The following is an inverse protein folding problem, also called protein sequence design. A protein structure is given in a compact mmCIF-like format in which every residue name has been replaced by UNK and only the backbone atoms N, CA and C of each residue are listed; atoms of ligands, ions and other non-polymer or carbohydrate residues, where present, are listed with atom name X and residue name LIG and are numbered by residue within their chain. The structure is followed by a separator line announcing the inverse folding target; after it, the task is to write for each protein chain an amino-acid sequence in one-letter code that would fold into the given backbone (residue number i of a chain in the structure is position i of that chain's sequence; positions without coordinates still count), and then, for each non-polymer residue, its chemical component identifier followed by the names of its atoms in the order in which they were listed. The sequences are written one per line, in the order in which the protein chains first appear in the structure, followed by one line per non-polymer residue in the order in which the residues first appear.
data_IF_325047411954
#
_entry.id   IF_325047411954
#
_cell.length_a   1.000
_cell.length_b   1.000
_cell.length_c   1.000
_cell.angle_alpha   90.00
_cell.angle_beta   90.00
_cell.angle_gamma   90.00
#
_symmetry.space_group_name_H-M   'P 1'
#
loop_
_entity.id
_entity.type
_entity.pdbx_description
1 polymer ?
#
# COMPACT_ATOMS: atom_id res chain seq x y z
N UNK A 1 -33.49 23.62 -14.37
CA UNK A 1 -32.27 22.46 -13.98
C UNK A 1 -30.95 23.56 -13.56
N UNK A 2 -31.34 23.90 -12.49
CA UNK A 2 -29.69 24.82 -12.04
C UNK A 2 -28.53 23.74 -12.61
N UNK A 3 -27.67 24.20 -13.38
CA UNK A 3 -26.48 23.66 -13.15
C UNK A 3 -25.46 23.92 -12.19
N UNK A 4 -25.84 22.73 -11.27
CA UNK A 4 -24.96 23.47 -10.23
C UNK A 4 -23.17 22.95 -10.23
N UNK A 5 -22.48 23.95 -10.89
CA UNK A 5 -21.29 23.73 -11.40
C UNK A 5 -20.32 22.96 -10.05
N UNK A 6 -19.96 21.70 -9.62
CA UNK A 6 -18.94 21.46 -9.17
C UNK A 6 -17.75 21.87 -8.83
N UNK A 7 -17.48 22.46 -8.05
CA UNK A 7 -15.74 22.99 -8.39
C UNK A 7 -15.34 22.57 -7.34
N UNK A 8 -14.92 21.51 -8.03
CA UNK A 8 -13.74 20.38 -7.17
C UNK A 8 -12.44 20.98 -7.60
N UNK A 9 -11.89 21.24 -6.57
CA UNK A 9 -10.43 21.68 -7.15
C UNK A 9 -9.70 20.24 -6.13
N UNK A 10 -9.57 19.42 -7.29
CA UNK A 10 -8.72 17.71 -7.23
C UNK A 10 -6.93 18.57 -6.61
N UNK A 11 -6.25 18.94 -7.17
CA UNK A 11 -5.46 19.14 -6.56
C UNK A 11 -5.10 19.94 -5.14
N UNK A 12 -6.18 20.84 -4.55
CA UNK A 12 -6.41 21.08 -2.92
C UNK A 12 -6.34 19.63 -2.64
N UNK A 13 -7.92 19.01 -2.46
CA UNK A 13 -7.65 17.55 -2.31
C UNK A 13 -6.43 16.16 -2.21
N UNK A 14 -5.78 16.71 -3.20
CA UNK A 14 -4.84 16.06 -3.16
C UNK A 14 -3.17 16.38 -2.39
N UNK A 15 -3.30 17.68 -2.14
CA UNK A 15 -2.49 18.28 -1.51
C UNK A 15 -2.44 17.67 0.55
N UNK A 16 -4.07 18.02 0.67
CA UNK A 16 -4.61 17.64 1.61
C UNK A 16 -4.29 16.53 2.01
N UNK A 17 -4.85 15.43 1.44
CA UNK A 17 -4.88 14.01 1.57
C UNK A 17 -3.24 13.69 1.65
N UNK A 18 -2.09 14.46 0.59
CA UNK A 18 -0.92 14.08 1.02
C UNK A 18 -0.49 14.12 2.51
N UNK A 19 -0.24 15.85 2.96
CA UNK A 19 -0.50 16.18 4.59
C UNK A 19 -0.90 14.77 5.81
N UNK A 20 -1.86 14.32 5.03
CA UNK A 20 -3.02 13.29 6.30
C UNK A 20 -2.01 12.47 6.06
N UNK A 21 -1.45 11.64 5.14
CA UNK A 21 -0.93 10.28 4.83
C UNK A 21 1.08 10.63 5.59
N UNK A 22 0.89 11.92 5.29
CA UNK A 22 2.48 12.67 6.34
C UNK A 22 2.27 13.06 7.27
N UNK A 23 1.10 12.85 8.01
CA UNK A 23 0.88 12.72 9.72
C UNK A 23 0.81 11.40 9.73
N UNK A 24 0.76 10.06 9.47
CA UNK A 24 0.91 8.86 10.26
C UNK A 24 1.93 8.29 10.82
N UNK A 25 2.99 9.41 10.63
CA UNK A 25 4.34 8.82 11.41
C UNK A 25 4.85 7.54 9.92
N UNK A 26 5.66 6.68 10.99
CA UNK A 26 6.10 5.42 10.41
C UNK A 26 4.83 4.30 10.21
N UNK A 27 5.27 4.02 8.77
CA UNK A 27 3.51 3.46 8.10
C UNK A 27 4.37 1.69 8.40
N UNK A 28 3.53 0.94 8.77
CA UNK A 28 3.52 -0.80 8.86
C UNK A 28 2.55 -1.21 8.03
N UNK A 29 3.14 -1.70 6.19
CA UNK A 29 1.90 -1.93 5.43
C UNK A 29 1.35 -3.30 5.66
N UNK A 30 0.75 -4.04 5.72
CA UNK A 30 0.51 -5.27 6.07
C UNK A 30 -1.00 -5.90 4.71
N UNK A 31 -0.18 -7.06 3.91
CA UNK A 31 -1.39 -7.51 3.21
C UNK A 31 -2.30 -8.39 3.51
N UNK A 32 -3.55 -7.57 3.24
CA UNK A 32 -5.10 -7.89 3.44
C UNK A 32 -5.46 -8.44 2.23
N UNK A 33 -5.54 -9.14 1.03
CA UNK A 33 -5.24 -9.67 0.12
C UNK A 33 -5.79 -11.01 1.04
N UNK A 34 -6.81 -11.90 -0.10
CA UNK A 34 -7.56 -13.47 0.29
C UNK A 34 -6.48 -14.15 0.37
N UNK A 35 -5.28 -14.36 0.27
CA UNK A 35 -4.03 -15.62 0.39
C UNK A 35 -3.71 -15.16 1.83
N UNK A 36 -3.46 -13.87 1.96
CA UNK A 36 -2.81 -12.95 3.31
C UNK A 36 -3.96 -13.69 4.34
N UNK A 37 -5.11 -12.96 3.91
CA UNK A 37 -6.17 -13.06 5.27
C UNK A 37 -6.56 -14.94 5.57
N UNK A 38 -6.21 -15.81 4.50
CA UNK A 38 -6.36 -17.20 5.02
C UNK A 38 -4.85 -17.47 5.84
N UNK A 39 -3.95 -16.50 5.57
CA UNK A 39 -2.53 -17.13 6.15
C UNK A 39 -2.58 -16.11 7.54
N UNK A 40 -3.78 -15.49 8.23
CA UNK A 40 -3.80 -15.30 9.28
C UNK A 40 -3.16 -13.26 9.31
N UNK A 41 -3.28 -12.92 8.10
CA UNK A 41 -3.07 -11.60 8.38
C UNK A 41 -3.33 -10.65 9.54
N UNK A 42 -4.75 -10.70 9.40
CA UNK A 42 -5.84 -10.50 10.02
C UNK A 42 -5.09 -10.16 11.73
N UNK A 43 -4.70 -11.43 12.62
CA UNK A 43 -4.00 -11.91 13.82
C UNK A 43 -2.79 -10.67 13.65
N UNK A 44 -2.00 -10.80 12.62
CA UNK A 44 -0.87 -10.20 12.48
C UNK A 44 -1.12 -8.44 12.11
N UNK A 45 -1.76 -8.14 11.95
CA UNK A 45 -2.18 -6.83 12.03
C UNK A 45 -3.10 -6.32 13.59
N UNK A 46 -3.83 -6.82 14.23
CA UNK A 46 -4.31 -7.13 15.03
C UNK A 46 -3.11 -6.83 16.61
N UNK A 47 -1.81 -7.47 16.58
CA UNK A 47 -1.15 -7.76 17.22
C UNK A 47 0.05 -6.55 16.83
N UNK A 48 0.28 -5.92 15.74
CA UNK A 48 0.86 -4.81 15.38
C UNK A 48 0.31 -3.69 16.08
N UNK A 49 -1.11 -3.63 16.32
CA UNK A 49 -1.89 -2.64 16.82
C UNK A 49 -2.03 -2.49 18.01
N UNK A 50 -1.96 -3.97 19.07
CA UNK A 50 -1.41 -4.06 20.03
C UNK A 50 -0.75 -3.12 20.93
N UNK A 51 0.77 -3.70 20.36
CA UNK A 51 1.87 -3.33 20.69
C UNK A 51 1.98 -1.80 20.07
N UNK A 52 1.70 -1.31 18.88
CA UNK A 52 1.51 0.16 18.03
C UNK A 52 1.23 1.04 19.57
N UNK A 53 0.19 0.74 20.35
CA UNK A 53 -0.45 2.00 20.95
C UNK A 53 0.41 1.93 22.47
N UNK A 54 1.61 1.20 22.37
CA UNK A 54 2.85 1.27 23.45
C UNK A 54 4.11 1.29 22.72
N UNK A 55 4.07 1.83 20.88
CA UNK A 55 5.27 2.18 20.18
C UNK A 55 6.22 3.32 20.48
N UNK A 56 5.41 4.33 20.93
CA UNK A 56 5.59 5.75 20.88
C UNK A 56 6.29 5.70 22.47
N UNK A 57 6.78 4.73 23.31
CA UNK A 57 7.29 4.53 24.44
C UNK A 57 8.27 3.71 24.14
N UNK A 58 8.42 2.61 23.03
CA UNK A 58 9.58 2.00 22.70
C UNK A 58 10.30 2.01 21.37
N UNK A 59 9.91 3.25 21.00
CA UNK A 59 11.06 3.62 19.40
C UNK A 59 10.83 5.07 19.46
N UNK A 60 11.67 5.36 18.57
CA UNK A 60 12.00 6.78 18.46
C UNK A 60 11.26 7.62 17.08
N UNK A 61 9.94 6.72 17.17
CA UNK A 61 8.97 7.39 16.20
C UNK A 61 7.45 7.91 17.24
N UNK A 62 7.51 9.60 17.14
CA UNK A 62 6.58 9.52 17.25
C UNK A 62 5.09 8.93 16.93
N UNK A 63 5.02 8.02 16.26
CA UNK A 63 3.52 7.54 15.78
C UNK A 63 4.01 6.27 14.51
N UNK A 64 3.20 5.10 14.66
CA UNK A 64 3.45 4.39 14.15
C UNK A 64 1.65 3.93 13.64
N UNK A 65 1.75 3.94 12.46
CA UNK A 65 -0.19 3.49 11.74
C UNK A 65 0.48 2.49 11.33
N UNK A 66 -0.31 1.48 11.40
CA UNK A 66 -0.47 -0.28 11.07
C UNK A 66 -1.51 -0.10 9.75
N UNK A 67 -1.73 -0.20 8.84
CA UNK A 67 -2.19 0.13 7.83
C UNK A 67 -2.37 -1.34 6.75
N UNK A 68 -3.85 -1.69 6.70
CA UNK A 68 -4.39 -2.82 5.77
C UNK A 68 -3.87 -2.62 4.71
N UNK A 69 -3.46 -3.44 3.68
CA UNK A 69 -2.96 -3.13 2.06
C UNK A 69 -3.94 -4.01 1.31
N UNK A 70 -4.24 -3.74 0.46
CA UNK A 70 -4.68 -4.36 -1.33
C UNK A 70 -3.79 -5.54 -1.25
N UNK A 71 -3.75 -6.61 -2.11
CA UNK A 71 -3.24 -7.55 -2.57
C UNK A 71 -1.88 -7.30 -3.13
N UNK A 72 -0.92 -7.31 -2.86
CA UNK A 72 0.83 -7.66 -3.20
C UNK A 72 1.12 -7.96 -4.57
N UNK A 73 0.01 -9.42 -4.90
CA UNK A 73 0.43 -10.56 -5.39
C UNK A 73 1.19 -11.33 -5.65
N UNK A 74 1.93 -11.64 -4.24
CA UNK A 74 3.05 -12.37 -3.93
C UNK A 74 2.54 -13.50 -2.85
N UNK A 75 1.20 -14.27 -2.80
CA UNK A 75 0.47 -14.74 -2.04
C UNK A 75 1.49 -15.98 -1.73
N UNK A 76 2.49 -16.83 -2.50
CA UNK A 76 3.34 -17.61 -1.93
C UNK A 76 4.11 -17.39 -0.75
N UNK A 77 4.51 -16.05 -0.73
CA UNK A 77 5.60 -15.42 0.35
C UNK A 77 4.28 -14.71 1.64
N UNK A 78 2.95 -14.47 1.45
CA UNK A 78 2.33 -14.71 2.64
C UNK A 78 2.41 -15.06 4.24
N UNK A 79 1.97 -14.47 5.31
CA UNK A 79 1.91 -12.79 5.07
C UNK A 79 2.63 -11.97 4.93
N UNK A 80 2.58 -10.69 4.20
CA UNK A 80 3.33 -10.05 3.62
C UNK A 80 3.69 -8.72 4.36
N UNK A 81 4.58 -7.50 5.27
CA UNK A 81 4.51 -6.94 6.29
C UNK A 81 5.52 -5.95 4.91
N UNK A 82 5.21 -4.72 4.21
CA UNK A 82 6.11 -4.16 3.80
C UNK A 82 6.14 -2.55 4.68
N UNK A 83 7.84 -2.25 5.09
CA UNK A 83 7.96 -0.61 5.82
C UNK A 83 8.65 -0.03 5.34
N UNK A 84 7.89 0.61 4.48
CA UNK A 84 8.76 1.51 3.23
C UNK A 84 9.68 2.88 3.63
N UNK A 85 9.51 3.05 4.75
CA UNK A 85 10.64 4.11 5.43
C UNK A 85 11.38 3.47 5.94
N UNK A 86 11.67 2.33 6.36
CA UNK A 86 13.02 1.23 6.29
C UNK A 86 13.28 0.18 5.14
N UNK A 87 12.59 0.46 4.45
CA UNK A 87 13.05 -0.38 3.12
C UNK A 87 13.29 -1.54 2.86
N UNK A 88 12.02 -2.08 3.94
CA UNK A 88 12.14 -3.53 4.63
C UNK A 88 10.48 -4.54 3.95
N UNK A 89 11.08 -5.18 3.40
CA UNK A 89 9.95 -6.70 2.87
C UNK A 89 10.03 -7.22 4.02
N UNK A 90 9.20 -7.90 4.81
CA UNK A 90 9.19 -9.55 5.40
C UNK A 90 7.93 -10.44 4.72
N UNK A 91 8.77 -11.40 4.75
CA UNK A 91 7.61 -12.51 4.24
C UNK A 91 7.36 -13.43 5.19
N UNK A 92 6.00 -14.38 5.01
CA UNK A 92 5.81 -15.36 5.91
C UNK A 92 5.56 -15.36 7.23
N UNK A 93 5.45 -13.65 7.41
CA UNK A 93 5.26 -13.28 8.73
C UNK A 93 4.04 -13.97 9.72
N UNK A 94 4.15 -14.22 11.12
CA UNK A 94 2.94 -14.94 11.45
C UNK A 94 3.04 -13.85 12.92
N UNK A 95 2.24 -14.08 13.99
CA UNK A 95 1.92 -13.33 14.96
C UNK A 95 3.00 -13.15 15.92
N UNK A 96 3.52 -14.32 16.32
CA UNK A 96 4.52 -14.22 16.76
C UNK A 96 6.05 -13.38 16.69
N UNK A 97 5.67 -13.28 14.96
CA UNK A 97 7.07 -12.25 14.87
C UNK A 97 7.04 -11.03 15.08
N UNK A 98 5.53 -10.16 15.08
CA UNK A 98 5.68 -8.93 15.17
C UNK A 98 6.21 -8.44 16.50
N UNK A 99 6.53 -9.26 17.93
CA UNK A 99 7.37 -8.43 18.80
C UNK A 99 8.78 -8.16 18.16
N UNK A 100 9.31 -9.11 17.56
CA UNK A 100 10.97 -9.26 17.03
C UNK A 100 11.11 -8.18 16.34
N UNK A 101 9.78 -7.98 14.97
CA UNK A 101 9.42 -7.11 14.02
C UNK A 101 9.48 -5.77 14.67
N UNK A 102 9.01 -5.53 15.98
CA UNK A 102 8.76 -4.27 16.13
C UNK A 102 9.92 -4.03 17.57
N UNK A 103 10.43 -4.56 18.32
CA UNK A 103 11.81 -4.09 19.17
C UNK A 103 12.94 -4.35 18.45
N UNK A 104 13.21 -5.45 17.57
CA UNK A 104 14.71 -5.56 16.33
C UNK A 104 14.21 -4.42 15.28
N UNK A 105 13.43 -4.40 14.75
CA UNK A 105 14.12 -3.39 13.90
C UNK A 105 13.50 -1.83 13.82
N UNK A 106 12.29 -1.90 14.24
CA UNK A 106 11.40 -0.48 14.71
C UNK A 106 12.28 0.13 15.35
N UNK A 107 12.66 -0.61 16.59
CA UNK A 107 13.15 0.01 17.49
C UNK A 107 14.74 0.73 17.49
N UNK A 108 15.54 -0.98 17.37
CA UNK A 108 16.59 -1.13 17.36
C UNK A 108 17.21 -0.75 15.71
N UNK A 109 16.36 -0.43 14.56
CA UNK A 109 17.06 -0.54 13.47
C UNK A 109 18.06 -1.79 12.94
N UNK A 110 17.44 -2.68 13.56
CA UNK A 110 18.00 -4.46 12.85
C UNK A 110 16.94 -5.05 12.31
N UNK A 111 16.75 -5.26 11.21
CA UNK A 111 16.01 -5.98 10.33
C UNK A 111 16.30 -7.64 10.55
N UNK A 112 14.85 -8.08 10.75
CA UNK A 112 14.82 -9.47 11.66
C UNK A 112 15.38 -10.18 10.06
N UNK A 113 16.33 -10.82 9.47
CA UNK A 113 17.09 -11.43 8.73
C UNK A 113 16.29 -13.18 8.40
N UNK A 114 15.67 -13.44 9.15
CA UNK A 114 15.09 -14.97 9.08
C UNK A 114 13.74 -14.51 8.28
N UNK A 115 13.11 -13.30 8.28
CA UNK A 115 11.93 -13.19 7.51
C UNK A 115 12.27 -12.11 6.36
N UNK A 116 13.10 -12.25 6.16
CA UNK A 116 13.32 -11.36 4.48
C UNK A 116 13.50 -12.43 3.44
N UNK A 117 13.00 -12.01 2.65
CA UNK A 117 12.91 -12.91 1.36
C UNK A 117 14.41 -13.38 0.84
N UNK A 118 14.17 -15.15 0.77
CA UNK A 118 15.05 -15.52 0.09
C UNK A 118 15.22 -15.94 -1.25
N UNK A 119 16.12 -15.55 -2.00
CA UNK A 119 16.14 -15.84 -3.49
C UNK A 119 16.26 -17.24 -3.29
N UNK A 120 15.22 -17.84 -4.44
CA UNK A 120 15.51 -19.66 -4.57
C UNK A 120 17.07 -19.92 -5.67
N UNK A 121 17.16 -18.94 -6.28
CA UNK A 121 18.31 -19.19 -7.12
C UNK A 121 19.39 -18.65 -6.43
N UNK A 122 20.03 -17.67 -5.65
CA UNK A 122 21.09 -17.74 -4.84
C UNK A 122 21.29 -17.99 -3.49
N UNK A 123 20.51 -17.94 -2.83
CA UNK A 123 20.07 -18.37 -1.87
C UNK A 123 19.97 -16.93 -0.80
N UNK A 124 20.35 -16.10 -1.23
CA UNK A 124 21.02 -14.79 -0.58
C UNK A 124 19.35 -13.99 -0.03
N UNK A 125 19.35 -13.25 1.28
CA UNK A 125 18.22 -12.65 1.77
C UNK A 125 18.29 -11.17 0.96
N UNK A 126 16.78 -10.87 0.67
CA UNK A 126 16.82 -9.55 0.00
C UNK A 126 15.66 -9.21 1.00
N UNK A 127 16.04 -7.64 1.22
CA UNK A 127 15.52 -6.52 2.15
C UNK A 127 14.45 -5.70 1.44
N UNK A 128 14.59 -5.32 0.21
CA UNK A 128 13.58 -4.21 -0.46
C UNK A 128 12.79 -5.12 -1.23
N UNK A 129 11.93 -4.92 -1.57
CA UNK A 129 10.62 -5.23 -2.50
C UNK A 129 11.08 -4.86 -3.91
N UNK A 130 11.88 -4.28 -4.04
CA UNK A 130 11.78 -3.59 -5.73
C UNK A 130 13.47 -4.40 -6.18
N UNK A 131 13.95 -4.98 -5.01
CA UNK A 131 15.23 -5.99 -5.68
C UNK A 131 14.71 -7.75 -5.88
N UNK A 132 13.63 -7.86 -5.01
CA UNK A 132 12.76 -9.08 -5.27
C UNK A 132 12.83 -9.09 -6.95
N UNK A 133 13.10 -9.94 -7.66
CA UNK A 133 12.59 -10.59 -8.94
C UNK A 133 11.43 -10.80 -9.49
N UNK A 134 10.76 -11.06 -8.16
CA UNK A 134 9.10 -11.12 -8.91
C UNK A 134 8.60 -9.88 -9.15
N UNK A 135 9.14 -8.77 -8.30
CA UNK A 135 8.82 -7.36 -8.39
C UNK A 135 9.32 -6.49 -9.13
N UNK A 136 10.87 -6.61 -9.66
CA UNK A 136 11.84 -6.10 -10.62
C UNK A 136 11.55 -6.23 -11.84
N UNK A 137 10.84 -7.66 -12.04
CA UNK A 137 10.68 -7.69 -13.38
C UNK A 137 9.10 -7.95 -14.15
N UNK A 138 8.49 -7.12 -13.03
CA UNK A 138 6.62 -6.39 -13.20
C UNK A 138 6.71 -4.92 -13.56
N UNK A 139 6.26 -4.89 -14.73
CA UNK A 139 5.53 -3.70 -14.85
C UNK A 139 4.26 -3.18 -14.19
N UNK A 140 4.06 -2.49 -13.12
CA UNK A 140 2.59 -2.77 -12.90
C UNK A 140 1.72 -1.23 -12.98
N UNK A 141 0.69 -1.18 -14.00
CA UNK A 141 0.04 -0.14 -14.11
C UNK A 141 -1.07 0.31 -13.64
N UNK A 142 -1.88 -0.79 -14.22
CA UNK A 142 -3.45 -0.94 -13.36
C UNK A 142 -3.54 -1.77 -11.35
N UNK A 143 -2.67 -2.71 -11.30
CA UNK A 143 -2.44 -2.51 -9.75
C UNK A 143 -1.16 -1.92 -9.15
N UNK A 144 -0.49 -0.57 -9.48
CA UNK A 144 0.12 0.43 -9.23
C UNK A 144 0.10 0.65 -7.97
N UNK A 145 -0.60 1.13 -7.54
CA UNK A 145 -1.13 1.01 -6.16
C UNK A 145 -1.49 -0.26 -5.06
N UNK A 146 -1.82 -1.04 -5.78
CA UNK A 146 -2.22 -2.42 -4.35
C UNK A 146 -1.09 -2.77 -3.93
N UNK A 147 -1.16 -2.63 -2.21
CA UNK A 147 0.02 -3.13 -1.58
C UNK A 147 0.77 -1.69 -1.04
N UNK A 148 0.25 -0.78 -1.42
CA UNK A 148 0.89 0.23 -1.02
C UNK A 148 0.23 1.58 0.20
N UNK A 149 -1.22 1.07 -0.30
CA UNK A 149 -2.06 2.40 -0.03
C UNK A 149 -3.38 1.43 0.79
N UNK A 150 -3.78 2.31 2.00
CA UNK A 150 -5.20 1.76 2.18
C UNK A 150 -6.15 1.59 1.38
N UNK A 151 -6.63 -0.08 1.15
CA UNK A 151 -7.67 -0.04 0.01
C UNK A 151 -8.90 0.99 1.21
N UNK A 152 -9.51 0.89 1.73
CA UNK A 152 -10.91 1.73 2.16
C UNK A 152 -10.75 3.14 2.64
N UNK A 153 -9.40 3.88 2.38
CA UNK A 153 -8.99 5.10 2.92
C UNK A 153 -9.27 5.97 1.39
N UNK A 154 -10.08 7.10 1.13
CA UNK A 154 -10.60 7.43 0.28
C UNK A 154 -9.29 8.76 0.33
N UNK A 155 -8.60 9.45 1.14
CA UNK A 155 -8.25 10.26 1.65
C UNK A 155 -6.32 9.76 0.65
N UNK A 156 -6.09 8.16 0.64
CA UNK A 156 -5.00 8.07 0.23
C UNK A 156 -5.40 7.58 -1.02
N UNK A 157 -6.56 7.27 -1.73
CA UNK A 157 -7.23 7.03 -3.15
C UNK A 157 -6.56 8.36 -3.91
N UNK A 158 -6.73 9.62 -3.20
CA UNK A 158 -7.12 11.28 -3.41
C UNK A 158 -5.78 11.05 -3.57
N UNK A 159 -4.59 11.10 -2.59
CA UNK A 159 -3.55 11.07 -3.08
C UNK A 159 -2.93 10.73 -3.51
N UNK A 160 -2.84 9.31 -4.40
CA UNK A 160 -2.33 8.88 -5.50
C UNK A 160 -3.06 8.52 -6.58
N UNK A 161 -3.35 10.20 -6.81
CA UNK A 161 -4.15 10.60 -8.08
C UNK A 161 -5.76 9.98 -8.32
N UNK A 162 -6.46 9.59 -7.55
CA UNK A 162 -7.66 8.92 -7.51
C UNK A 162 -8.68 9.88 -7.95
N UNK A 163 -9.77 10.23 -8.96
CA UNK A 163 -10.59 10.77 -8.99
C UNK A 163 -10.23 11.80 -10.09
N UNK A 164 -8.81 12.16 -10.35
CA UNK A 164 -7.82 13.11 -11.05
C UNK A 164 -8.81 13.11 -12.68
N UNK A 165 -8.74 12.25 -12.97
CA UNK A 165 -9.34 12.26 -14.63
C UNK A 165 -11.28 12.36 -14.32
N UNK A 166 -12.03 11.76 -13.83
CA UNK A 166 -13.28 12.42 -13.01
C UNK A 166 -13.44 13.62 -12.97
N UNK A 167 -12.75 14.39 -12.22
CA UNK A 167 -12.59 15.56 -11.49
C UNK A 167 -12.67 16.63 -13.41
N UNK A 168 -11.52 16.07 -14.15
CA UNK A 168 -11.07 16.93 -15.81
C UNK A 168 -12.64 16.14 -16.60
N UNK A 169 -13.17 14.91 -16.49
CA UNK A 169 -14.41 15.49 -17.29
C UNK A 169 -15.87 16.01 -17.12
N UNK A 170 -15.70 16.28 -15.21
CA UNK A 170 -16.49 16.86 -15.35
C UNK A 170 -16.78 18.13 -15.24
N UNK A 171 -15.42 18.63 -15.15
CA UNK A 171 -15.25 20.08 -15.94
C UNK A 171 -15.16 20.97 -17.05
N UNK A 172 -14.67 19.47 -17.97
CA UNK A 172 -14.97 19.51 -19.32
C UNK A 172 -16.40 19.67 -20.18
N UNK A 173 -17.08 18.76 -19.48
CA UNK A 173 -18.73 18.37 -19.49
C UNK A 173 -18.91 18.06 -20.98
N UNK A 174 -18.04 17.60 -21.64
CA UNK A 174 -18.14 16.70 -22.64
C UNK A 174 -17.81 15.33 -23.14
N UNK A 175 -19.23 14.45 -22.45
CA UNK A 175 -19.17 13.09 -22.93
C UNK A 175 -18.91 12.61 -24.09
N UNK A 176 -18.87 13.08 -25.45
CA UNK A 176 -18.44 12.55 -26.84
C UNK A 176 -17.02 12.55 -26.84
N UNK A 177 -16.43 13.78 -25.98
CA UNK A 177 -15.11 13.81 -26.17
C UNK A 177 -14.77 12.35 -25.60
N UNK A 178 -15.36 11.98 -24.25
CA UNK A 178 -15.01 11.08 -23.53
C UNK A 178 -14.87 9.23 -24.05
N UNK A 179 -15.94 9.19 -24.55
CA UNK A 179 -16.51 8.26 -25.42
C UNK A 179 -14.94 7.94 -26.90
N UNK A 180 -14.94 9.29 -27.39
CA UNK A 180 -13.89 9.50 -28.28
C UNK A 180 -12.44 8.74 -27.88
N UNK A 181 -12.03 9.36 -26.80
CA UNK A 181 -10.86 8.83 -26.19
C UNK A 181 -10.66 7.72 -25.44
N UNK A 182 -11.90 7.19 -25.17
CA UNK A 182 -11.78 5.84 -24.99
C UNK A 182 -11.83 4.28 -26.18
N UNK A 183 -12.72 4.96 -27.23
CA UNK A 183 -12.56 4.38 -28.80
C UNK A 183 -11.13 4.15 -29.31
N UNK A 184 -10.55 5.98 -29.21
CA UNK A 184 -8.97 5.74 -29.83
C UNK A 184 -8.18 4.84 -29.07
N UNK A 185 -7.89 4.90 -27.74
CA UNK A 185 -7.45 4.00 -26.52
C UNK A 185 -7.23 2.78 -27.23
N UNK A 186 -8.05 2.16 -27.69
CA UNK A 186 -8.30 0.87 -27.99
C UNK A 186 -9.07 -0.19 -26.92
N UNK A 187 -8.75 0.16 -26.01
CA UNK A 187 -8.97 -0.47 -24.44
C UNK A 187 -10.38 -1.45 -24.64
N UNK A 188 -10.45 -2.67 -24.33
CA UNK A 188 -11.29 -3.43 -24.58
C UNK A 188 -11.29 -4.27 -22.93
N UNK A 189 -12.84 -4.71 -23.14
CA UNK A 189 -12.54 -5.44 -22.16
C UNK A 189 -11.68 -6.92 -21.96
N UNK A 190 -11.80 -7.63 -20.76
CA UNK A 190 -11.48 -9.15 -20.54
C UNK A 190 -12.40 -10.31 -19.91
N UNK A 191 -13.44 -9.53 -19.59
CA UNK A 191 -14.86 -10.62 -19.47
C UNK A 191 -14.67 -11.56 -20.35
N UNK A 192 -15.38 -13.11 -20.24
CA UNK A 192 -15.35 -13.55 -21.60
C UNK A 192 -16.91 -13.71 -22.20
#
# INVERSE_FOLDING_TARGET
MEKTSLNINIKEEQLKAQKHIDAQGLRVLVCSGTGCMANGSLNVIERFKELGANVSTLTDYDKVTIVPTGCHGFCEQGVLVVIPDLHTTYVKVKVDDVEEIVTSHIRDGKPVERLLYTDPATGQKIQKSEDINFYAKQTRTALANCGNIDAESIEEAIAVRGYEALAKVLKENNPDAVITEVENSGLRGRGG
#
